data_IF_271027480903
#
_entry.id   IF_271027480903
#
_cell.length_a   1.000
_cell.length_b   1.000
_cell.length_c   1.000
_cell.angle_alpha   90.00
_cell.angle_beta   90.00
_cell.angle_gamma   90.00
#
_symmetry.space_group_name_H-M   'P 1'
#
loop_
_entity.id
_entity.type
_entity.pdbx_description
1 polymer ?
#
# COMPACT_ATOMS: atom_id res chain seq x y z
N UNK A 1 -60.79 51.57 25.38
CA UNK A 1 -59.45 50.71 25.68
C UNK A 1 -58.81 50.08 24.47
N UNK A 2 -58.32 51.77 23.82
CA UNK A 2 -56.50 51.70 23.78
C UNK A 2 -55.76 50.69 23.39
N UNK A 3 -54.94 50.27 22.51
CA UNK A 3 -54.13 51.53 22.10
C UNK A 3 -53.38 51.45 20.91
N UNK A 4 -53.05 51.97 19.67
CA UNK A 4 -51.87 52.87 19.02
C UNK A 4 -50.67 52.45 19.51
N UNK A 5 -49.93 52.49 18.07
CA UNK A 5 -48.97 53.20 16.85
C UNK A 5 -48.00 52.62 16.89
N UNK A 6 -47.12 52.75 15.84
CA UNK A 6 -47.28 53.63 14.68
C UNK A 6 -45.68 54.02 14.13
N UNK A 7 -45.44 53.80 12.84
CA UNK A 7 -45.21 54.82 11.75
C UNK A 7 -43.72 54.79 11.76
N UNK A 8 -43.30 55.21 10.55
CA UNK A 8 -42.38 56.00 9.74
C UNK A 8 -41.22 55.16 9.40
N UNK A 9 -40.50 55.63 7.94
CA UNK A 9 -40.85 55.91 6.84
C UNK A 9 -39.67 55.93 5.66
N UNK A 10 -40.25 55.98 4.46
CA UNK A 10 -39.40 56.62 3.28
C UNK A 10 -37.61 56.96 3.07
N UNK A 11 -37.03 56.78 2.27
CA UNK A 11 -36.53 57.56 0.66
C UNK A 11 -35.25 56.77 0.60
N UNK A 12 -35.14 56.80 -0.40
CA UNK A 12 -35.65 56.95 -2.15
C UNK A 12 -34.31 56.43 -2.69
N UNK A 13 -35.67 56.02 -4.17
CA UNK A 13 -34.67 56.95 -6.01
C UNK A 13 -33.08 56.43 -5.93
N UNK A 14 -32.79 55.32 -6.97
CA UNK A 14 -32.52 56.00 -8.40
C UNK A 14 -32.41 55.09 -9.02
N UNK A 15 -32.88 55.14 -10.55
CA UNK A 15 -32.14 54.76 -11.54
C UNK A 15 -31.02 54.67 -12.34
N UNK A 16 -30.48 54.30 -13.05
CA UNK A 16 -31.12 53.45 -14.48
C UNK A 16 -30.52 52.08 -14.92
N UNK A 17 -31.41 51.48 -15.41
CA UNK A 17 -31.16 50.50 -16.81
C UNK A 17 -31.00 51.09 -18.01
N UNK A 18 -29.74 50.39 -18.60
CA UNK A 18 -29.69 50.53 -20.31
C UNK A 18 -30.11 49.29 -21.21
N UNK A 19 -30.27 49.74 -22.01
CA UNK A 19 -31.02 48.88 -23.19
C UNK A 19 -30.18 48.10 -24.35
N UNK A 20 -30.50 46.80 -24.07
CA UNK A 20 -30.61 46.17 -25.38
C UNK A 20 -29.47 45.58 -26.48
N UNK A 21 -30.13 45.03 -27.29
CA UNK A 21 -31.11 43.87 -27.44
C UNK A 21 -30.10 42.39 -28.47
N UNK A 22 -31.05 41.12 -28.34
CA UNK A 22 -31.04 40.16 -29.68
C UNK A 22 -31.96 39.65 -29.41
N UNK A 23 -33.15 39.56 -29.65
CA UNK A 23 -34.22 38.56 -30.03
C UNK A 23 -34.20 38.35 -31.71
N UNK A 24 -34.55 37.22 -31.60
CA UNK A 24 -34.60 36.65 -33.24
C UNK A 24 -34.00 35.40 -33.86
N UNK A 25 -34.01 34.29 -33.51
CA UNK A 25 -34.75 33.46 -34.06
C UNK A 25 -35.29 32.09 -33.29
N UNK A 26 -36.55 31.78 -33.05
CA UNK A 26 -37.12 30.74 -32.27
C UNK A 26 -38.51 31.25 -32.81
N UNK A 27 -38.54 29.97 -33.56
CA UNK A 27 -40.07 29.86 -34.11
C UNK A 27 -40.51 28.37 -34.54
N UNK A 28 -39.55 27.89 -35.46
CA UNK A 28 -40.14 27.14 -36.58
C UNK A 28 -39.31 26.03 -36.72
N UNK A 29 -37.85 25.64 -35.53
CA UNK A 29 -37.29 24.24 -35.54
C UNK A 29 -37.61 23.57 -34.00
N UNK A 30 -38.28 24.47 -33.13
CA UNK A 30 -38.79 23.79 -31.77
C UNK A 30 -39.53 22.53 -31.47
N UNK A 31 -40.80 23.00 -32.32
CA UNK A 31 -41.73 21.89 -32.15
C UNK A 31 -41.88 20.25 -33.11
N UNK A 32 -40.99 20.32 -34.10
CA UNK A 32 -41.14 19.14 -35.09
C UNK A 32 -40.36 17.73 -34.50
N UNK A 33 -39.56 18.85 -33.73
CA UNK A 33 -38.09 18.20 -33.09
C UNK A 33 -38.54 17.56 -31.69
N UNK A 34 -39.22 18.27 -30.49
CA UNK A 34 -39.36 17.88 -29.72
C UNK A 34 -40.48 16.70 -29.48
N UNK A 35 -41.34 16.98 -30.37
CA UNK A 35 -42.60 16.12 -30.74
C UNK A 35 -42.11 14.34 -30.59
N UNK A 36 -40.87 14.73 -31.62
CA UNK A 36 -40.42 13.25 -32.01
C UNK A 36 -39.18 12.71 -30.78
N UNK A 37 -39.00 13.64 -29.90
CA UNK A 37 -37.94 12.98 -29.16
C UNK A 37 -38.55 12.30 -28.02
N UNK A 38 -40.16 12.84 -27.73
CA UNK A 38 -40.86 12.49 -26.73
C UNK A 38 -41.52 11.09 -27.04
N UNK A 39 -41.97 10.98 -28.18
CA UNK A 39 -42.27 9.42 -28.62
C UNK A 39 -41.36 8.21 -28.66
N UNK A 40 -39.88 8.74 -28.70
CA UNK A 40 -39.02 7.25 -28.67
C UNK A 40 -38.44 6.94 -27.25
N UNK A 41 -39.05 8.02 -26.22
CA UNK A 41 -38.90 7.33 -24.78
C UNK A 41 -39.45 6.74 -24.34
N UNK A 42 -39.97 5.63 -24.82
CA UNK A 42 -40.84 4.29 -24.15
C UNK A 42 -40.47 3.06 -25.00
N UNK A 43 -39.07 3.12 -24.58
CA UNK A 43 -38.18 1.35 -24.79
C UNK A 43 -37.06 1.21 -23.69
N UNK A 44 -36.91 1.69 -22.26
CA UNK A 44 -36.07 1.61 -21.62
C UNK A 44 -35.39 0.27 -21.83
N UNK A 45 -33.94 -0.06 -22.57
CA UNK A 45 -33.21 -0.90 -22.77
C UNK A 45 -33.21 -2.04 -21.95
N UNK A 46 -33.71 -3.31 -21.51
CA UNK A 46 -33.80 -4.30 -21.11
C UNK A 46 -32.33 -4.20 -20.01
N UNK A 47 -32.46 -3.71 -18.62
CA UNK A 47 -31.23 -3.97 -17.63
C UNK A 47 -30.71 -5.82 -17.54
N UNK A 48 -30.06 -6.23 -18.27
CA UNK A 48 -29.34 -7.46 -17.80
C UNK A 48 -28.63 -7.88 -17.13
N UNK A 49 -28.89 -8.22 -15.54
CA UNK A 49 -28.15 -8.29 -14.86
C UNK A 49 -27.54 -9.87 -14.58
N UNK A 50 -25.75 -9.64 -14.32
CA UNK A 50 -25.50 -11.09 -14.65
C UNK A 50 -25.07 -11.26 -13.27
N UNK A 51 -25.62 -12.41 -12.12
CA UNK A 51 -25.34 -12.39 -11.03
C UNK A 51 -24.11 -13.88 -11.27
N UNK A 52 -23.13 -13.94 -10.47
CA UNK A 52 -22.17 -15.16 -10.44
C UNK A 52 -21.37 -15.28 -9.26
N UNK A 53 -20.93 -16.51 -8.98
CA UNK A 53 -20.00 -16.64 -8.35
C UNK A 53 -18.58 -17.14 -8.94
N UNK A 54 -17.58 -17.70 -7.96
CA UNK A 54 -16.48 -17.55 -8.55
C UNK A 54 -16.44 -19.25 -9.40
N UNK A 55 -15.87 -19.21 -10.49
CA UNK A 55 -16.25 -20.26 -11.42
C UNK A 55 -17.50 -20.53 -11.99
N UNK A 56 -18.39 -19.86 -12.11
CA UNK A 56 -19.49 -19.89 -12.92
C UNK A 56 -19.90 -19.26 -14.34
N UNK A 57 -18.70 -19.64 -14.81
CA UNK A 57 -18.50 -19.01 -16.09
C UNK A 57 -18.74 -17.80 -16.82
N UNK A 58 -19.29 -16.17 -15.73
CA UNK A 58 -19.30 -14.97 -15.80
C UNK A 58 -18.53 -14.69 -17.50
N UNK A 59 -17.35 -14.66 -17.43
CA UNK A 59 -16.39 -14.17 -18.82
C UNK A 59 -17.13 -14.72 -20.55
N UNK A 60 -17.21 -16.09 -19.74
CA UNK A 60 -17.82 -16.85 -20.82
C UNK A 60 -19.03 -16.50 -21.49
N UNK A 61 -20.35 -16.03 -20.26
CA UNK A 61 -21.46 -15.32 -20.76
C UNK A 61 -21.40 -14.09 -21.80
N UNK A 62 -20.57 -13.28 -20.87
CA UNK A 62 -20.13 -12.17 -21.11
C UNK A 62 -19.17 -11.66 -22.79
N UNK A 63 -19.10 -12.60 -22.68
CA UNK A 63 -17.60 -12.92 -24.22
C UNK A 63 -19.04 -13.18 -25.59
N UNK A 64 -20.00 -14.44 -24.92
CA UNK A 64 -21.36 -14.34 -25.81
C UNK A 64 -21.97 -13.96 -26.04
N UNK A 65 -22.57 -12.67 -24.81
CA UNK A 65 -23.10 -11.40 -25.47
C UNK A 65 -22.80 -10.64 -26.20
N UNK A 66 -21.23 -10.23 -25.37
CA UNK A 66 -20.80 -9.25 -26.79
C UNK A 66 -20.70 -9.54 -28.18
N UNK A 67 -20.49 -10.74 -28.07
CA UNK A 67 -20.34 -11.55 -29.64
C UNK A 67 -21.57 -11.52 -30.44
N UNK A 68 -22.78 -11.60 -29.98
CA UNK A 68 -24.08 -11.55 -30.09
C UNK A 68 -24.57 -9.85 -30.21
N UNK A 69 -24.07 -9.07 -29.51
CA UNK A 69 -24.20 -7.88 -30.06
C UNK A 69 -23.41 -7.46 -31.28
N UNK A 70 -22.10 -7.79 -31.19
CA UNK A 70 -21.40 -7.56 -32.62
C UNK A 70 -21.57 -8.58 -33.76
N UNK A 71 -22.07 -9.49 -34.07
CA UNK A 71 -22.11 -10.35 -35.25
C UNK A 71 -23.69 -9.55 -35.49
N UNK A 72 -24.60 -8.66 -35.02
CA UNK A 72 -25.95 -8.15 -35.47
C UNK A 72 -25.51 -7.11 -36.07
N UNK A 73 -24.33 -6.55 -36.34
CA UNK A 73 -24.32 -5.30 -37.40
C UNK A 73 -22.74 -5.63 -37.38
N UNK A 74 -22.12 -5.44 -38.48
CA UNK A 74 -20.40 -5.09 -38.62
C UNK A 74 -19.66 -4.12 -38.00
N UNK A 75 -20.49 -2.80 -37.96
CA UNK A 75 -19.64 -1.48 -37.20
C UNK A 75 -20.36 -1.39 -36.01
N UNK A 76 -20.91 -2.73 -35.48
CA UNK A 76 -21.21 -2.46 -33.43
C UNK A 76 -20.01 -2.45 -32.77
N UNK A 77 -19.02 -3.07 -33.02
CA UNK A 77 -17.55 -2.80 -32.75
C UNK A 77 -17.49 -1.12 -31.82
N UNK A 78 -18.06 -0.25 -32.52
CA UNK A 78 -17.54 0.87 -32.18
C UNK A 78 -18.83 1.57 -30.93
N UNK A 79 -20.24 1.17 -31.80
CA UNK A 79 -21.08 1.26 -30.55
C UNK A 79 -21.44 0.76 -29.31
N UNK A 80 -20.63 -0.08 -29.11
CA UNK A 80 -20.25 -1.56 -28.05
C UNK A 80 -19.61 -0.79 -26.82
N UNK A 81 -19.62 -0.08 -25.77
CA UNK A 81 -18.67 0.08 -24.73
C UNK A 81 -18.94 -0.81 -23.42
N UNK A 82 -17.31 -1.36 -23.49
CA UNK A 82 -17.49 -2.48 -22.33
C UNK A 82 -16.33 -2.04 -21.51
N UNK A 83 -16.45 -1.88 -20.39
CA UNK A 83 -15.88 -0.86 -19.43
C UNK A 83 -15.58 -2.88 -18.26
N UNK A 84 -14.04 -2.70 -18.11
CA UNK A 84 -13.90 -3.76 -16.65
C UNK A 84 -12.88 -2.62 -15.69
N UNK A 85 -12.76 -3.36 -14.54
CA UNK A 85 -11.56 -2.68 -13.07
C UNK A 85 -10.30 -2.74 -13.36
N UNK A 86 -9.87 -3.20 -14.35
CA UNK A 86 -8.28 -3.41 -14.67
C UNK A 86 -7.61 -3.29 -15.84
N UNK A 87 -6.56 -3.26 -16.18
CA UNK A 87 -5.92 -3.15 -17.75
C UNK A 87 -6.01 -5.07 -18.20
N UNK A 88 -5.25 -5.46 -16.88
CA UNK A 88 -5.30 -7.29 -17.31
C UNK A 88 -6.99 -7.71 -17.60
N UNK A 89 -7.86 -7.51 -16.91
CA UNK A 89 -8.95 -7.67 -17.65
C UNK A 89 -9.50 -6.93 -18.65
N UNK A 90 -9.58 -5.98 -19.06
CA UNK A 90 -9.71 -5.52 -20.69
C UNK A 90 -8.82 -6.53 -21.19
N UNK A 91 -7.43 -6.75 -21.46
CA UNK A 91 -6.84 -7.38 -22.27
C UNK A 91 -6.91 -8.68 -22.09
N UNK A 92 -7.10 -9.39 -21.90
CA UNK A 92 -7.98 -10.74 -21.03
C UNK A 92 -9.27 -10.95 -21.98
N UNK A 93 -10.49 -9.83 -22.44
CA UNK A 93 -11.46 -9.52 -22.61
C UNK A 93 -11.11 -9.50 -24.35
N UNK A 94 -10.51 -8.47 -24.30
CA UNK A 94 -10.24 -8.52 -25.89
C UNK A 94 -9.32 -9.72 -26.68
N UNK A 95 -8.72 -10.30 -26.01
CA UNK A 95 -7.82 -11.45 -26.88
C UNK A 95 -9.12 -12.53 -26.63
N UNK A 96 -9.36 -12.49 -26.24
CA UNK A 96 -10.83 -13.74 -25.29
C UNK A 96 -11.75 -13.42 -26.84
N UNK A 97 -12.57 -12.17 -27.02
CA UNK A 97 -13.27 -11.89 -28.40
C UNK A 97 -12.88 -12.11 -29.49
N UNK A 98 -11.39 -12.18 -29.63
CA UNK A 98 -10.86 -12.17 -31.17
C UNK A 98 -10.54 -13.40 -31.58
N UNK A 99 -9.75 -13.98 -30.57
CA UNK A 99 -9.85 -15.82 -30.50
C UNK A 99 -11.17 -16.18 -30.82
N UNK A 100 -11.86 -15.96 -30.10
CA UNK A 100 -13.37 -16.62 -30.70
C UNK A 100 -13.89 -16.35 -32.11
N UNK A 101 -13.53 -14.89 -32.65
CA UNK A 101 -13.97 -14.26 -33.88
C UNK A 101 -13.23 -14.76 -34.81
N UNK A 102 -11.90 -15.35 -34.62
CA UNK A 102 -11.14 -15.89 -35.35
C UNK A 102 -11.16 -17.10 -36.02
N UNK A 103 -11.46 -18.27 -34.48
CA UNK A 103 -12.19 -19.37 -34.92
C UNK A 103 -13.38 -19.45 -35.38
N UNK A 104 -14.33 -18.87 -35.48
CA UNK A 104 -15.67 -18.72 -36.16
C UNK A 104 -15.64 -18.27 -37.05
N UNK A 105 -14.35 -17.36 -37.79
CA UNK A 105 -14.21 -16.57 -39.26
C UNK A 105 -13.17 -18.06 -40.00
N UNK A 106 -12.93 -18.76 -39.45
CA UNK A 106 -11.63 -19.77 -39.47
C UNK A 106 -12.81 -21.09 -39.72
N UNK A 107 -13.90 -21.50 -39.52
CA UNK A 107 -14.32 -22.66 -39.16
C UNK A 107 -13.98 -23.59 -38.04
N UNK A 108 -13.26 -23.29 -37.22
CA UNK A 108 -12.71 -23.93 -36.42
C UNK A 108 -13.67 -24.92 -35.27
N UNK A 109 -13.35 -26.18 -35.62
CA UNK A 109 -14.07 -27.33 -34.94
C UNK A 109 -13.76 -27.76 -33.93
N UNK A 110 -12.40 -26.76 -33.14
CA UNK A 110 -12.01 -27.36 -31.52
C UNK A 110 -13.34 -26.90 -30.84
N UNK A 111 -13.80 -27.89 -29.54
CA UNK A 111 -14.94 -27.99 -29.01
C UNK A 111 -15.49 -26.68 -28.03
N UNK A 112 -14.56 -25.61 -27.95
CA UNK A 112 -14.21 -24.34 -27.07
C UNK A 112 -15.17 -23.57 -28.23
N UNK A 113 -14.81 -23.59 -29.46
CA UNK A 113 -15.59 -22.69 -30.65
C UNK A 113 -16.96 -23.08 -30.89
N UNK A 114 -16.83 -23.98 -30.90
CA UNK A 114 -18.35 -25.20 -31.06
C UNK A 114 -19.77 -24.63 -29.88
N UNK A 115 -18.69 -24.65 -28.71
CA UNK A 115 -19.76 -23.96 -27.91
C UNK A 115 -20.34 -22.42 -27.98
N UNK A 116 -19.45 -21.96 -28.97
CA UNK A 116 -20.11 -20.42 -28.85
C UNK A 116 -20.93 -20.40 -29.89
N UNK A 117 -20.52 -21.18 -31.01
CA UNK A 117 -21.57 -21.23 -32.30
C UNK A 117 -22.76 -21.92 -31.88
N UNK A 118 -22.87 -23.15 -31.31
CA UNK A 118 -24.24 -23.14 -30.73
C UNK A 118 -25.04 -22.75 -30.34
N UNK A 119 -24.45 -21.96 -29.31
CA UNK A 119 -25.40 -20.79 -28.37
C UNK A 119 -25.44 -19.58 -29.01
N UNK A 120 -24.86 -19.30 -30.39
CA UNK A 120 -24.69 -18.29 -31.13
C UNK A 120 -26.43 -18.53 -31.60
N UNK A 121 -26.13 -19.63 -32.33
CA UNK A 121 -27.25 -20.39 -33.14
C UNK A 121 -29.15 -20.48 -32.23
N UNK A 122 -29.02 -20.65 -31.28
CA UNK A 122 -29.91 -20.97 -30.34
C UNK A 122 -30.34 -19.21 -29.70
N UNK A 123 -29.36 -18.49 -29.89
CA UNK A 123 -29.93 -17.13 -29.08
C UNK A 123 -30.76 -15.91 -30.52
N UNK A 124 -29.89 -16.74 -31.99
CA UNK A 124 -30.18 -16.09 -33.04
C UNK A 124 -30.76 -17.20 -33.90
N UNK A 125 -32.33 -17.53 -33.93
CA UNK A 125 -32.79 -18.48 -34.95
C UNK A 125 -32.42 -18.48 -36.73
N UNK A 126 -32.67 -17.50 -36.61
CA UNK A 126 -32.39 -16.74 -38.06
C UNK A 126 -31.06 -17.30 -39.01
N UNK A 127 -29.67 -17.37 -38.12
CA UNK A 127 -28.45 -17.71 -38.14
C UNK A 127 -28.30 -18.93 -38.93
N UNK A 128 -27.47 -19.08 -39.58
CA UNK A 128 -27.15 -20.65 -39.59
C UNK A 128 -25.11 -20.59 -39.90
N UNK A 129 -25.04 -21.35 -39.88
CA UNK A 129 -23.02 -21.90 -39.34
C UNK A 129 -22.15 -20.94 -40.61
N UNK A 130 -22.80 -21.07 -41.52
CA UNK A 130 -22.15 -20.29 -43.00
C UNK A 130 -22.16 -18.70 -42.68
N UNK A 131 -23.59 -18.50 -42.38
CA UNK A 131 -23.76 -16.94 -41.56
C UNK A 131 -22.60 -16.72 -40.63
N UNK A 132 -23.12 -17.58 -39.52
CA UNK A 132 -21.71 -16.57 -38.38
C UNK A 132 -20.65 -16.63 -38.74
N UNK A 133 -19.84 -17.29 -39.98
CA UNK A 133 -18.58 -17.54 -40.28
C UNK A 133 -17.99 -16.28 -40.95
N UNK A 134 -19.54 -16.04 -41.71
CA UNK A 134 -19.27 -14.44 -42.99
C UNK A 134 -19.11 -13.80 -42.17
N UNK A 135 -20.01 -13.60 -40.59
CA UNK A 135 -20.28 -12.31 -40.16
C UNK A 135 -19.15 -12.00 -39.20
N UNK A 136 -18.45 -13.51 -38.75
CA UNK A 136 -17.29 -13.41 -37.78
C UNK A 136 -16.10 -12.85 -38.72
N UNK A 137 -15.72 -13.25 -39.89
CA UNK A 137 -14.56 -12.68 -40.74
C UNK A 137 -14.91 -10.98 -41.38
N UNK A 138 -15.96 -10.95 -41.22
CA UNK A 138 -15.98 -9.08 -41.82
C UNK A 138 -15.62 -8.30 -40.74
N UNK A 139 -16.30 -8.95 -39.40
CA UNK A 139 -16.26 -7.92 -38.30
C UNK A 139 -14.74 -8.27 -37.56
N UNK A 140 -14.14 -9.40 -37.67
CA UNK A 140 -12.34 -9.97 -37.35
C UNK A 140 -11.73 -8.61 -38.06
N UNK A 141 -11.89 -8.81 -39.49
CA UNK A 141 -11.23 -8.27 -40.07
C UNK A 141 -11.14 -6.64 -39.51
N UNK A 142 -12.35 -5.89 -40.06
CA UNK A 142 -12.62 -4.68 -39.60
C UNK A 142 -12.22 -4.40 -38.38
N UNK A 143 -12.30 -5.01 -37.46
CA UNK A 143 -11.68 -4.28 -36.16
C UNK A 143 -10.27 -4.76 -35.97
N UNK A 144 -9.43 -5.88 -36.84
CA UNK A 144 -7.79 -5.34 -37.26
C UNK A 144 -7.70 -4.33 -37.71
N UNK A 145 -8.30 -4.18 -38.68
CA UNK A 145 -8.18 -2.46 -39.41
C UNK A 145 -8.54 -1.54 -38.70
N UNK A 146 -9.52 -1.45 -37.96
CA UNK A 146 -9.65 -0.29 -36.59
C UNK A 146 -9.69 -0.68 -36.08
N UNK A 147 -8.22 -1.32 -35.07
CA UNK A 147 -8.46 -1.74 -33.50
C UNK A 147 -8.39 -0.34 -32.36
N UNK A 148 -7.79 0.81 -33.11
CA UNK A 148 -8.24 1.78 -31.99
C UNK A 148 -9.42 2.18 -31.99
N UNK A 149 -10.97 1.61 -32.20
CA UNK A 149 -12.08 1.68 -31.85
C UNK A 149 -12.76 0.77 -31.53
N UNK A 150 -12.06 -0.50 -31.24
CA UNK A 150 -12.54 -1.36 -30.45
C UNK A 150 -12.27 -1.43 -28.87
N UNK A 151 -13.73 -0.56 -28.42
CA UNK A 151 -14.08 0.29 -27.32
C UNK A 151 -13.63 -0.47 -26.02
N UNK A 152 -13.23 -1.27 -25.76
CA UNK A 152 -13.36 -1.76 -24.11
C UNK A 152 -11.76 -1.89 -23.51
N UNK A 153 -12.36 -1.12 -22.28
CA UNK A 153 -11.29 -0.03 -21.46
C UNK A 153 -11.37 -0.58 -19.98
N UNK A 154 -11.00 0.47 -19.52
CA UNK A 154 -10.87 -0.07 -17.53
C UNK A 154 -11.99 1.63 -17.56
N UNK A 155 -12.91 1.51 -16.74
CA UNK A 155 -13.40 2.80 -16.23
C UNK A 155 -12.90 3.95 -15.72
N UNK A 156 -12.08 3.94 -15.44
CA UNK A 156 -10.59 4.90 -15.38
C UNK A 156 -10.50 5.65 -16.74
N UNK A 157 -9.82 4.38 -17.87
CA UNK A 157 -9.76 5.04 -18.90
C UNK A 157 -10.72 5.45 -20.07
N UNK A 158 -12.17 4.91 -19.49
CA UNK A 158 -13.33 5.43 -20.24
C UNK A 158 -14.00 6.97 -19.65
N UNK A 159 -13.88 7.06 -18.16
CA UNK A 159 -13.99 8.15 -18.07
C UNK A 159 -13.06 9.67 -18.01
N UNK A 160 -11.62 9.15 -18.54
CA UNK A 160 -10.88 9.95 -18.72
C UNK A 160 -11.14 10.89 -20.20
N UNK A 161 -11.67 9.80 -21.37
CA UNK A 161 -11.97 9.87 -22.75
C UNK A 161 -13.79 10.92 -22.59
N UNK A 162 -14.38 10.76 -21.67
CA UNK A 162 -15.06 11.16 -21.10
C UNK A 162 -15.33 12.86 -20.95
N UNK A 163 -14.02 12.93 -19.76
CA UNK A 163 -13.52 14.40 -19.21
C UNK A 163 -13.08 14.91 -20.40
N UNK A 164 -12.16 14.15 -21.14
CA UNK A 164 -11.64 15.08 -22.15
C UNK A 164 -12.07 15.40 -23.40
N UNK A 165 -13.99 14.70 -23.74
CA UNK A 165 -14.37 15.58 -24.32
C UNK A 165 -15.39 17.02 -24.10
N UNK A 166 -15.22 17.05 -22.27
CA UNK A 166 -15.70 18.25 -22.08
C UNK A 166 -14.85 18.98 -21.42
N UNK A 167 -13.14 18.86 -21.94
CA UNK A 167 -12.36 19.65 -21.54
C UNK A 167 -12.54 21.18 -21.58
N UNK A 168 -13.08 21.70 -22.73
CA UNK A 168 -13.39 23.06 -22.91
C UNK A 168 -14.71 23.77 -22.02
N UNK A 169 -15.83 23.02 -21.70
CA UNK A 169 -16.91 22.82 -20.89
C UNK A 169 -16.08 22.89 -19.26
N UNK A 170 -15.70 21.94 -18.76
CA UNK A 170 -15.07 22.19 -17.71
C UNK A 170 -13.79 23.21 -16.89
N UNK A 171 -13.59 23.95 -18.30
CA UNK A 171 -12.47 24.88 -18.16
C UNK A 171 -10.57 24.06 -17.35
N UNK A 172 -10.87 23.08 -18.45
CA UNK A 172 -9.83 22.25 -18.07
C UNK A 172 -8.67 22.68 -18.88
N UNK A 173 -7.41 22.60 -18.74
CA UNK A 173 -6.21 22.83 -20.02
C UNK A 173 -6.64 21.33 -21.03
N UNK A 174 -6.07 21.77 -22.25
CA UNK A 174 -6.25 20.64 -23.37
C UNK A 174 -4.92 19.42 -22.94
N UNK A 175 -3.64 20.09 -22.47
CA UNK A 175 -2.77 19.16 -21.55
C UNK A 175 -3.35 18.67 -20.33
N UNK A 176 -4.30 18.22 -19.72
CA UNK A 176 -4.29 18.26 -18.25
C UNK A 176 -4.10 16.67 -17.97
N UNK A 177 -3.70 16.66 -16.83
CA UNK A 177 -2.65 15.71 -16.57
C UNK A 177 -3.17 14.56 -15.01
N UNK A 178 -3.52 14.17 -15.27
CA UNK A 178 -4.18 12.60 -14.00
C UNK A 178 -3.04 12.59 -13.19
N UNK A 179 -2.78 12.74 -12.35
CA UNK A 179 -1.79 12.85 -11.31
C UNK A 179 -2.74 12.87 -9.73
N UNK A 180 -2.31 11.86 -9.41
CA UNK A 180 -2.52 11.55 -7.75
C UNK A 180 -1.95 12.64 -7.19
N UNK A 181 -2.40 13.17 -6.12
CA UNK A 181 -1.70 14.34 -5.35
C UNK A 181 -1.77 13.66 -4.00
N UNK A 182 -0.57 12.41 -3.92
CA UNK A 182 -0.11 12.34 -2.94
C UNK A 182 -0.04 12.93 -1.72
N UNK A 183 0.54 13.93 -2.29
CA UNK A 183 1.61 15.15 -1.11
C UNK A 183 0.21 15.59 -0.45
N UNK A 184 -1.10 16.29 -1.43
CA UNK A 184 -2.19 16.62 -0.75
C UNK A 184 -3.08 15.67 0.32
N UNK A 185 -2.86 14.29 0.03
CA UNK A 185 -3.47 13.13 0.73
C UNK A 185 -3.27 12.75 2.41
N UNK A 186 -1.29 13.11 1.72
CA UNK A 186 -0.70 12.98 3.11
C UNK A 186 -0.94 14.19 4.19
N UNK A 187 -0.93 15.75 3.59
CA UNK A 187 -1.24 16.89 4.63
C UNK A 187 -2.49 16.52 4.81
N UNK A 188 -3.59 16.26 4.36
CA UNK A 188 -4.81 16.13 4.70
C UNK A 188 -5.00 14.87 5.84
N UNK A 189 -4.41 13.88 5.46
CA UNK A 189 -4.51 12.51 6.74
C UNK A 189 -3.64 13.21 7.69
N UNK A 190 -2.41 13.97 8.24
CA UNK A 190 -2.15 14.86 8.60
C UNK A 190 -2.57 15.82 9.71
N UNK A 191 -3.19 16.28 9.02
CA UNK A 191 -3.89 17.49 9.98
C UNK A 191 -5.48 16.37 10.65
N UNK A 192 -6.36 15.41 9.70
CA UNK A 192 -7.15 14.26 10.14
C UNK A 192 -6.19 13.40 11.80
N UNK A 193 -5.28 13.34 11.64
CA UNK A 193 -4.74 12.46 12.69
C UNK A 193 -4.39 13.50 13.46
N UNK A 194 -4.21 14.64 13.55
CA UNK A 194 -3.78 15.59 14.94
C UNK A 194 -4.97 15.97 15.48
N UNK A 195 -6.44 15.97 14.58
CA UNK A 195 -7.94 15.90 14.93
C UNK A 195 -7.78 14.67 16.08
N UNK A 196 -7.56 13.67 15.25
CA UNK A 196 -8.01 12.64 16.14
C UNK A 196 -7.53 12.48 17.58
N UNK A 197 -6.17 12.70 17.26
CA UNK A 197 -5.19 12.96 18.57
C UNK A 197 -6.53 13.51 19.64
N UNK A 198 -6.66 15.01 19.23
CA UNK A 198 -7.66 15.62 20.26
C UNK A 198 -8.36 14.54 20.50
N UNK A 199 -9.24 13.88 20.03
CA UNK A 199 -10.15 13.30 20.34
C UNK A 199 -9.79 11.40 21.17
N UNK A 200 -8.95 11.02 21.06
CA UNK A 200 -8.65 10.28 21.38
C UNK A 200 -7.15 9.86 22.17
N UNK A 201 -7.63 10.20 23.59
CA UNK A 201 -6.40 9.98 24.79
C UNK A 201 -5.38 8.58 24.62
N UNK A 202 -5.99 7.84 24.28
CA UNK A 202 -4.75 6.40 24.27
C UNK A 202 -4.12 6.61 23.33
N UNK A 203 -4.16 7.66 22.10
CA UNK A 203 -3.34 7.63 20.94
C UNK A 203 -2.71 8.82 21.52
N UNK A 204 -2.81 10.05 22.33
CA UNK A 204 -1.99 11.03 22.63
C UNK A 204 -0.76 10.42 23.75
N UNK A 205 -1.44 9.40 24.82
CA UNK A 205 -0.81 9.25 25.64
C UNK A 205 0.72 8.38 25.16
N UNK A 206 0.44 7.64 24.02
CA UNK A 206 1.48 6.48 23.36
C UNK A 206 2.33 7.80 22.64
N UNK A 207 1.69 8.70 22.48
CA UNK A 207 2.97 9.66 21.88
C UNK A 207 3.41 10.29 22.85
N UNK A 208 3.24 11.25 24.13
CA UNK A 208 3.68 11.58 24.61
C UNK A 208 4.46 10.37 25.36
N UNK A 209 4.67 9.28 25.76
CA UNK A 209 5.47 8.67 26.44
C UNK A 209 6.00 8.16 24.95
N UNK A 210 6.30 7.98 24.32
CA UNK A 210 7.17 8.05 23.19
C UNK A 210 8.56 9.50 23.10
N UNK A 211 7.59 10.30 22.79
CA UNK A 211 8.74 11.69 23.16
C UNK A 211 9.41 12.08 24.61
N UNK A 212 9.09 11.77 25.68
CA UNK A 212 9.32 11.11 26.87
C UNK A 212 10.43 10.40 27.08
N UNK A 213 10.50 9.50 26.31
CA UNK A 213 11.55 7.97 26.18
C UNK A 213 12.82 8.71 25.19
N UNK A 214 12.33 9.34 24.08
CA UNK A 214 13.19 9.92 23.08
C UNK A 214 13.98 11.18 23.19
N UNK A 215 13.27 12.27 24.67
CA UNK A 215 13.87 13.02 25.46
C UNK A 215 15.07 12.68 26.03
N UNK A 216 14.83 11.61 26.99
CA UNK A 216 15.21 10.85 27.92
C UNK A 216 16.57 10.53 27.29
N UNK A 217 16.87 10.06 26.04
CA UNK A 217 17.64 9.57 25.43
C UNK A 217 18.41 10.91 24.92
N UNK A 218 18.51 11.84 24.54
CA UNK A 218 18.70 13.22 24.04
C UNK A 218 18.44 12.99 22.28
N UNK A 219 17.26 12.54 22.42
CA UNK A 219 17.23 12.33 20.78
C UNK A 219 16.10 13.33 20.28
N UNK A 220 16.16 13.73 19.17
CA UNK A 220 14.72 14.39 18.36
C UNK A 220 13.26 13.62 18.24
N UNK A 221 12.29 14.22 19.85
CA UNK A 221 10.91 14.52 19.41
C UNK A 221 10.08 14.21 18.37
N UNK A 222 10.57 15.13 17.48
CA UNK A 222 9.82 15.60 16.59
C UNK A 222 8.57 14.55 15.44
N UNK A 223 7.92 14.38 15.76
CA UNK A 223 7.22 12.97 15.10
C UNK A 223 6.10 13.51 14.05
N UNK A 224 5.80 14.68 13.90
CA UNK A 224 5.58 15.23 12.48
C UNK A 224 6.19 15.51 11.64
N UNK A 225 7.99 15.74 11.62
CA UNK A 225 8.46 15.15 10.28
C UNK A 225 8.49 13.87 9.64
N UNK A 226 8.64 13.03 11.11
CA UNK A 226 8.97 11.67 10.66
C UNK A 226 7.88 11.06 10.56
N UNK A 227 6.23 11.28 10.75
CA UNK A 227 5.32 10.83 10.33
C UNK A 227 4.69 11.18 9.21
N UNK A 228 5.39 12.32 8.52
CA UNK A 228 4.90 12.71 7.47
C UNK A 228 5.85 12.15 5.78
N UNK A 229 7.09 11.82 6.73
CA UNK A 229 8.07 10.86 5.94
C UNK A 229 7.88 9.39 5.85
N UNK A 230 6.90 9.01 6.80
CA UNK A 230 6.43 7.70 6.75
C UNK A 230 5.23 7.89 5.98
N UNK A 231 4.20 8.56 5.92
CA UNK A 231 2.76 8.49 5.12
C UNK A 231 2.95 8.29 3.88
N UNK A 232 3.97 8.40 3.57
CA UNK A 232 4.66 8.03 1.94
C UNK A 232 4.17 6.21 1.33
N UNK A 233 4.79 5.80 2.90
CA UNK A 233 4.73 4.07 3.33
C UNK A 233 3.48 3.51 3.06
N UNK A 234 2.38 4.39 3.75
CA UNK A 234 0.94 3.60 3.08
C UNK A 234 0.67 3.43 1.85
N UNK A 235 1.42 4.19 1.12
CA UNK A 235 0.91 3.65 -0.24
C UNK A 235 1.51 2.87 -1.44
N UNK A 236 2.68 1.70 -0.31
CA UNK A 236 3.51 0.98 -0.78
C UNK A 236 2.83 -0.18 -0.17
N UNK A 237 3.10 -1.56 -1.37
CA UNK A 237 2.97 -3.04 -1.39
C UNK A 237 3.09 -3.24 -0.17
N UNK A 238 4.23 -3.17 0.29
CA UNK A 238 4.78 -3.53 1.45
C UNK A 238 3.93 -3.15 3.01
N UNK A 239 3.68 -2.04 2.94
CA UNK A 239 2.31 -1.96 4.15
C UNK A 239 1.05 -2.73 4.01
N UNK A 240 0.51 -2.28 2.54
CA UNK A 240 -0.98 -3.33 2.35
C UNK A 240 -0.42 -4.44 3.08
N UNK A 241 0.32 -5.21 2.96
CA UNK A 241 1.09 -6.45 3.32
C UNK A 241 0.92 -6.52 5.36
N UNK A 242 1.48 -5.50 5.55
CA UNK A 242 1.75 -5.29 7.10
C UNK A 242 -0.02 -5.06 7.35
N UNK A 243 -0.86 -4.06 6.87
CA UNK A 243 -2.00 -3.42 7.11
C UNK A 243 -3.16 -4.56 7.59
N UNK A 244 -2.83 -5.74 6.25
CA UNK A 244 -3.64 -6.86 6.39
C UNK A 244 -3.36 -7.51 7.40
N UNK A 245 -2.23 -7.78 7.53
CA UNK A 245 -2.05 -8.86 9.25
C UNK A 245 -2.36 -8.10 10.60
N UNK A 246 -2.30 -6.96 10.69
CA UNK A 246 -3.20 -5.64 11.93
C UNK A 246 -4.19 -5.77 11.68
N UNK A 247 -5.41 -5.55 10.77
CA UNK A 247 -6.87 -5.65 10.57
C UNK A 247 -7.11 -7.35 11.50
N UNK A 248 -6.40 -8.14 11.36
CA UNK A 248 -6.85 -9.41 11.45
C UNK A 248 -7.51 -9.56 13.15
N UNK A 249 -6.59 -8.18 14.20
CA UNK A 249 -6.82 -8.41 15.62
C UNK A 249 -6.69 -6.99 15.61
N UNK A 250 -7.04 -6.81 17.09
CA UNK A 250 -7.33 -5.40 17.62
C UNK A 250 -5.52 -4.62 17.83
N UNK A 251 -5.62 -3.66 17.11
CA UNK A 251 -4.57 -2.98 17.07
C UNK A 251 -3.80 -2.57 18.26
N UNK A 252 -4.50 -2.26 18.92
CA UNK A 252 -4.41 -1.90 20.19
C UNK A 252 -3.71 -2.78 20.99
N UNK A 253 -4.12 -3.93 21.70
CA UNK A 253 -3.51 -5.02 21.96
C UNK A 253 -2.29 -5.50 21.87
N UNK A 254 -2.48 -5.97 19.91
CA UNK A 254 -1.05 -6.28 19.22
C UNK A 254 0.05 -5.21 19.85
N UNK A 255 0.20 -4.08 19.64
CA UNK A 255 0.99 -2.66 19.46
C UNK A 255 1.50 -2.93 21.45
N UNK A 256 0.02 -2.94 22.01
CA UNK A 256 1.07 -2.97 23.65
C UNK A 256 1.64 -4.61 23.68
N UNK A 257 1.16 -5.99 23.44
CA UNK A 257 2.19 -6.47 23.37
C UNK A 257 3.55 -7.18 22.53
N UNK A 258 3.45 -6.26 21.42
CA UNK A 258 4.68 -6.36 20.62
C UNK A 258 5.49 -5.37 21.41
N UNK A 259 5.29 -4.13 21.89
CA UNK A 259 5.96 -3.46 22.44
C UNK A 259 6.86 -4.26 23.74
N UNK A 260 5.76 -4.56 24.45
CA UNK A 260 6.28 -5.67 26.00
C UNK A 260 6.93 -6.91 25.53
N UNK A 261 7.02 -7.24 24.41
CA UNK A 261 7.78 -8.73 23.85
C UNK A 261 8.92 -7.93 23.18
N UNK A 262 9.19 -7.04 22.35
CA UNK A 262 10.29 -6.52 22.10
C UNK A 262 11.38 -5.89 23.14
N UNK A 263 10.60 -4.87 24.46
CA UNK A 263 11.43 -4.76 25.34
C UNK A 263 12.11 -5.90 26.47
N UNK A 264 11.29 -6.35 26.43
CA UNK A 264 11.39 -8.11 26.90
C UNK A 264 12.50 -8.36 26.51
N UNK A 265 12.63 -8.94 25.63
CA UNK A 265 13.61 -9.88 24.71
C UNK A 265 15.08 -9.02 24.43
N UNK A 266 15.06 -7.27 24.54
CA UNK A 266 16.19 -6.17 24.25
C UNK A 266 17.22 -6.24 25.69
N UNK A 267 16.27 -6.48 26.83
CA UNK A 267 16.32 -6.46 28.20
C UNK A 267 17.20 -7.52 28.77
N UNK A 268 16.42 -9.17 28.45
CA UNK A 268 16.86 -10.14 28.59
C UNK A 268 18.42 -10.55 27.78
N UNK A 269 18.78 -9.55 26.64
CA UNK A 269 19.87 -10.37 25.91
C UNK A 269 20.81 -9.01 26.53
N UNK A 270 20.62 -7.54 26.66
CA UNK A 270 21.46 -6.57 27.35
C UNK A 270 22.05 -7.39 28.60
N UNK A 271 20.99 -7.46 29.61
CA UNK A 271 21.02 -8.95 30.51
C UNK A 271 22.12 -10.36 30.55
N UNK A 272 21.84 -10.61 29.35
CA UNK A 272 22.55 -11.56 29.57
C UNK A 272 23.86 -11.20 29.15
N UNK A 273 24.17 -10.40 28.60
CA UNK A 273 25.64 -9.89 27.81
C UNK A 273 26.49 -9.06 28.98
N UNK A 274 25.72 -7.96 30.21
CA UNK A 274 26.01 -7.61 30.80
C UNK A 274 26.73 -9.05 32.21
N UNK A 275 26.15 -9.90 32.51
CA UNK A 275 26.64 -10.92 33.36
C UNK A 275 27.38 -11.65 32.88
N UNK A 276 27.32 -12.09 31.31
CA UNK A 276 28.47 -12.79 30.88
C UNK A 276 30.00 -11.84 30.72
N UNK A 277 29.72 -10.69 30.70
CA UNK A 277 30.97 -9.90 31.15
C UNK A 277 31.62 -10.09 32.25
N UNK A 278 30.51 -10.01 33.14
CA UNK A 278 31.13 -9.55 34.61
C UNK A 278 31.86 -11.27 35.26
N UNK A 279 31.13 -12.23 34.67
CA UNK A 279 31.35 -13.29 34.54
C UNK A 279 33.15 -13.99 33.81
N UNK A 280 33.17 -13.32 33.23
CA UNK A 280 34.18 -13.67 32.23
C UNK A 280 35.61 -12.60 33.42
N UNK A 281 35.26 -11.08 33.19
CA UNK A 281 36.01 -10.42 34.77
C UNK A 281 36.86 -11.01 35.69
N UNK A 282 35.30 -11.83 36.47
CA UNK A 282 35.13 -12.08 37.75
C UNK A 282 36.44 -13.56 37.68
N UNK A 283 35.96 -14.56 36.50
CA UNK A 283 36.71 -15.35 36.60
C UNK A 283 38.46 -15.40 36.00
N UNK A 284 38.31 -14.33 35.41
CA UNK A 284 40.10 -14.04 35.16
C UNK A 284 40.41 -13.49 36.15
N UNK A 285 39.91 -12.59 36.78
CA UNK A 285 40.55 -12.13 38.03
C UNK A 285 40.99 -12.64 39.32
N UNK A 286 40.63 -14.33 39.71
CA UNK A 286 40.67 -15.06 40.44
C UNK A 286 41.67 -15.85 40.10
N UNK A 287 42.12 -15.44 38.77
CA UNK A 287 43.66 -16.54 38.48
C UNK A 287 44.93 -15.23 39.37
N UNK A 288 44.86 -13.84 39.15
CA UNK A 288 45.49 -12.95 39.80
C UNK A 288 46.35 -13.09 38.96
N UNK A 289 46.77 -12.86 37.66
CA UNK A 289 47.55 -12.92 36.63
C UNK A 289 47.58 -11.16 36.17
N UNK A 290 48.78 -10.60 36.35
CA UNK A 290 48.97 -9.44 35.89
C UNK A 290 49.15 -9.30 34.61
N UNK A 291 48.97 -8.18 34.18
CA UNK A 291 49.90 -7.81 32.58
C UNK A 291 51.19 -8.29 31.98
N UNK A 292 51.64 -8.12 32.91
CA UNK A 292 53.03 -8.88 32.37
C UNK A 292 52.93 -10.33 32.14
N UNK A 293 52.44 -11.10 33.36
CA UNK A 293 52.84 -12.53 32.85
C UNK A 293 51.75 -13.08 31.72
N UNK A 294 51.31 -12.65 30.74
CA UNK A 294 51.12 -12.50 29.73
C UNK A 294 51.34 -12.00 28.16
N UNK A 295 51.77 -13.49 27.15
CA UNK A 295 52.50 -12.66 26.04
C UNK A 295 51.86 -11.53 25.71
N UNK A 296 52.59 -10.42 25.09
CA UNK A 296 51.58 -9.06 24.50
C UNK A 296 51.65 -8.07 25.31
N UNK A 297 51.73 -8.92 27.18
CA UNK A 297 51.71 -7.67 28.27
C UNK A 297 49.99 -7.36 27.83
N UNK A 298 50.26 -5.31 27.97
CA UNK A 298 48.72 -4.76 28.14
C UNK A 298 47.98 -4.99 26.32
N UNK A 299 48.81 -5.46 25.50
CA UNK A 299 48.07 -5.44 23.97
C UNK A 299 47.76 -6.90 24.18
N UNK A 300 47.70 -7.73 24.93
CA UNK A 300 47.18 -9.01 24.82
C UNK A 300 45.70 -9.16 24.98
N UNK A 301 44.93 -9.71 24.23
CA UNK A 301 43.68 -9.89 23.75
C UNK A 301 42.69 -9.77 25.14
N UNK A 302 43.21 -10.93 25.98
CA UNK A 302 42.54 -11.21 27.14
C UNK A 302 42.35 -10.47 27.73
N UNK A 303 43.59 -9.50 28.26
CA UNK A 303 43.46 -8.25 28.97
C UNK A 303 43.15 -7.24 28.70
N UNK A 304 42.63 -7.24 27.60
CA UNK A 304 41.82 -6.43 26.50
C UNK A 304 40.11 -6.39 26.78
N UNK A 305 40.12 -7.61 27.33
CA UNK A 305 38.84 -8.21 26.92
C UNK A 305 38.23 -8.41 28.47
N UNK A 306 38.93 -8.42 29.97
CA UNK A 306 38.82 -8.38 30.77
C UNK A 306 38.37 -6.88 31.21
N UNK A 307 38.94 -6.20 30.68
CA UNK A 307 38.80 -4.71 31.00
C UNK A 307 37.50 -3.91 30.37
N UNK A 308 36.68 -4.62 29.66
CA UNK A 308 35.30 -4.27 29.15
C UNK A 308 34.29 -3.76 30.38
N UNK A 309 33.91 -2.99 30.01
CA UNK A 309 32.84 -2.23 30.68
C UNK A 309 31.39 -2.60 30.96
N UNK A 310 31.04 -3.32 31.96
CA UNK A 310 29.44 -4.17 31.98
C UNK A 310 28.41 -3.20 31.47
N UNK A 311 28.08 -2.28 31.32
CA UNK A 311 27.29 -1.25 31.43
C UNK A 311 27.16 -1.28 30.23
N UNK A 312 26.42 -2.07 29.38
CA UNK A 312 25.70 -2.01 28.21
C UNK A 312 24.50 -1.95 27.20
N UNK A 313 23.73 -1.34 28.10
CA UNK A 313 22.37 -0.76 28.33
C UNK A 313 22.35 0.20 27.62
N UNK A 314 23.59 1.01 26.99
CA UNK A 314 23.32 2.54 26.69
C UNK A 314 24.31 2.76 24.77
N UNK A 315 24.41 1.36 24.75
CA UNK A 315 25.06 0.72 23.41
C UNK A 315 24.30 0.60 22.04
N UNK A 316 25.02 1.24 21.23
CA UNK A 316 24.28 0.47 19.65
C UNK A 316 24.30 -0.79 19.53
N UNK A 317 23.68 -1.29 18.58
CA UNK A 317 24.34 -2.13 17.87
C UNK A 317 25.30 -2.53 17.46
N UNK A 318 25.94 -1.53 16.65
CA UNK A 318 27.54 -1.57 16.29
C UNK A 318 28.43 -1.75 17.10
N UNK A 319 28.07 -1.16 18.77
CA UNK A 319 29.12 -1.15 19.39
C UNK A 319 28.97 -2.58 20.23
N UNK A 320 27.63 -3.28 20.36
CA UNK A 320 27.35 -4.47 20.88
C UNK A 320 27.81 -5.44 20.25
N UNK A 321 27.75 -5.01 18.95
CA UNK A 321 28.75 -6.59 18.06
C UNK A 321 30.47 -5.96 18.15
N UNK A 322 30.92 -4.88 18.33
CA UNK A 322 32.43 -4.91 18.73
C UNK A 322 32.56 -5.50 20.00
N UNK A 323 31.90 -5.14 20.79
CA UNK A 323 32.05 -5.79 22.07
C UNK A 323 32.25 -7.58 21.91
N UNK A 324 31.04 -7.69 21.32
CA UNK A 324 31.29 -9.46 20.88
C UNK A 324 32.12 -10.01 20.17
N UNK A 325 32.83 -9.22 19.20
CA UNK A 325 33.95 -9.76 18.38
C UNK A 325 35.12 -9.55 19.31
N UNK A 326 35.52 -8.62 20.32
CA UNK A 326 36.37 -8.90 20.79
C UNK A 326 36.55 -10.29 21.73
N UNK A 327 35.89 -11.03 22.10
CA UNK A 327 36.04 -12.22 22.87
C UNK A 327 35.66 -13.70 21.52
N UNK A 328 34.90 -12.91 20.68
CA UNK A 328 35.02 -14.15 19.52
C UNK A 328 35.92 -14.44 19.10
N UNK A 329 37.28 -13.92 19.15
CA UNK A 329 38.17 -13.51 18.98
C UNK A 329 39.49 -14.09 19.60
N UNK A 330 39.05 -14.74 20.97
CA UNK A 330 39.67 -15.45 22.17
C UNK A 330 39.09 -16.73 21.58
N UNK A 331 38.42 -17.64 21.13
CA UNK A 331 37.69 -18.81 20.88
C UNK A 331 38.98 -18.95 20.22
N UNK A 332 39.60 -20.59 19.71
CA UNK A 332 40.09 -21.26 18.95
C UNK A 332 42.02 -20.66 19.29
N UNK A 333 42.16 -19.65 20.08
CA UNK A 333 42.93 -18.41 20.01
C UNK A 333 44.29 -18.61 21.45
N UNK A 334 44.55 -19.94 20.99
CA UNK A 334 46.01 -20.62 22.20
C UNK A 334 46.76 -19.25 22.19
N UNK A 335 46.95 -18.34 21.27
CA UNK A 335 48.02 -17.30 21.27
C UNK A 335 47.79 -16.42 22.50
N UNK A 336 46.78 -15.95 22.51
CA UNK A 336 46.03 -15.23 23.52
C UNK A 336 46.34 -15.63 24.74
N UNK A 337 46.12 -16.89 25.43
CA UNK A 337 46.40 -17.91 26.26
C UNK A 337 47.74 -17.92 26.87
N UNK A 338 48.66 -17.36 25.93
CA UNK A 338 50.09 -18.20 26.27
C UNK A 338 50.65 -17.02 27.31
N UNK A 339 51.60 -17.53 27.99
CA UNK A 339 52.05 -16.69 29.43
C UNK A 339 53.75 -15.99 28.64
N UNK A 340 54.44 -15.09 29.05
CA UNK A 340 55.29 -14.37 29.03
C UNK A 340 56.50 -15.36 28.88
N UNK A 341 56.57 -16.09 28.93
CA UNK A 341 57.55 -17.86 28.98
C UNK A 341 57.03 -18.92 27.78
N UNK A 342 56.08 -17.89 27.01
CA UNK A 342 55.72 -18.92 25.58
C UNK A 342 54.84 -20.19 26.28
N UNK A 343 54.71 -20.45 27.18
CA UNK A 343 53.61 -21.71 28.02
C UNK A 343 52.22 -21.36 27.49
N UNK A 344 51.19 -22.27 27.21
CA UNK A 344 49.80 -22.04 27.16
C UNK A 344 49.54 -22.33 28.53
N UNK A 345 48.52 -20.88 28.90
CA UNK A 345 47.67 -21.61 30.03
C UNK A 345 46.32 -22.69 29.77
N UNK A 346 46.39 -23.58 29.86
CA UNK A 346 45.43 -24.67 29.87
C UNK A 346 44.35 -24.54 30.75
N UNK A 347 44.77 -24.03 32.37
CA UNK A 347 43.83 -23.61 33.38
C UNK A 347 43.02 -22.81 33.09
N UNK A 348 43.38 -21.47 32.11
CA UNK A 348 42.61 -20.30 31.65
C UNK A 348 41.73 -20.31 30.83
N UNK A 349 41.98 -21.35 29.68
CA UNK A 349 41.42 -21.99 28.68
C UNK A 349 40.31 -22.61 29.08
N UNK A 350 40.51 -23.87 30.04
CA UNK A 350 39.54 -24.51 30.91
C UNK A 350 38.47 -23.53 31.31
N UNK A 351 38.92 -22.61 32.45
CA UNK A 351 37.67 -21.66 32.96
C UNK A 351 37.32 -21.01 32.47
N UNK A 352 37.77 -20.38 31.18
CA UNK A 352 37.22 -19.15 30.32
C UNK A 352 36.62 -19.75 29.35
N UNK A 353 36.44 -20.67 28.78
CA UNK A 353 35.89 -21.88 27.46
C UNK A 353 34.32 -21.92 27.72
N UNK A 354 33.79 -22.33 28.89
CA UNK A 354 31.90 -21.59 29.23
C UNK A 354 31.31 -20.90 28.50
N UNK A 355 32.63 -19.59 29.18
CA UNK A 355 31.83 -18.30 29.43
C UNK A 355 32.44 -17.91 27.85
N UNK A 356 33.09 -18.02 26.98
CA UNK A 356 33.77 -17.56 26.10
C UNK A 356 32.45 -18.52 24.69
N UNK A 357 32.04 -19.73 25.08
CA UNK A 357 30.87 -20.22 24.54
C UNK A 357 29.14 -19.77 24.48
N UNK A 358 29.35 -18.80 25.88
CA UNK A 358 28.13 -18.06 26.32
C UNK A 358 27.95 -16.91 25.39
N UNK A 359 29.45 -16.20 24.74
CA UNK A 359 29.39 -15.34 23.91
C UNK A 359 29.19 -15.50 22.81
N UNK A 360 29.54 -16.69 22.29
CA UNK A 360 29.01 -17.55 20.98
C UNK A 360 27.76 -17.42 21.24
N UNK A 361 27.14 -17.97 21.54
CA UNK A 361 25.52 -18.35 21.80
C UNK A 361 24.49 -16.50 21.52
N UNK A 362 25.29 -15.74 22.56
CA UNK A 362 24.86 -13.96 22.25
C UNK A 362 25.27 -13.64 20.67
N UNK A 363 26.35 -13.98 20.30
CA UNK A 363 26.43 -13.32 19.10
C UNK A 363 25.76 -13.88 17.92
N UNK A 364 25.28 -15.26 18.16
CA UNK A 364 24.32 -15.56 17.32
C UNK A 364 22.80 -15.54 17.09
N UNK A 365 22.26 -14.62 18.18
CA UNK A 365 21.33 -14.48 18.55
C UNK A 365 21.49 -12.30 18.74
N UNK A 366 23.04 -12.08 17.85
CA UNK A 366 22.81 -10.86 17.66
C UNK A 366 21.86 -10.33 16.60
N UNK A 367 21.50 -11.18 15.43
CA UNK A 367 20.48 -10.71 14.34
C UNK A 367 19.18 -10.41 14.93
N UNK A 368 18.94 -11.11 15.43
CA UNK A 368 17.40 -10.98 16.18
C UNK A 368 17.36 -9.71 17.08
N UNK A 369 18.27 -9.86 18.00
CA UNK A 369 18.69 -8.24 18.93
C UNK A 369 18.37 -6.97 18.01
N UNK A 370 19.26 -6.75 17.16
CA UNK A 370 19.35 -5.65 15.96
C UNK A 370 18.45 -5.50 15.70
N UNK A 371 17.08 -6.87 15.04
CA UNK A 371 15.78 -6.52 14.30
C UNK A 371 14.99 -6.17 15.60
N UNK A 372 15.14 -6.09 16.73
CA UNK A 372 14.34 -6.16 18.06
C UNK A 372 14.74 -4.57 18.67
N UNK A 373 15.55 -4.06 18.39
CA UNK A 373 15.77 -2.67 18.48
C UNK A 373 15.34 -1.86 17.01
N UNK A 374 15.35 -2.52 16.54
CA UNK A 374 14.72 -1.62 14.67
C UNK A 374 13.45 -1.32 14.80
N UNK A 375 12.45 -2.57 15.28
CA UNK A 375 10.93 -3.03 16.12
C UNK A 375 10.98 -1.93 17.14
N UNK A 376 11.42 -1.41 18.09
CA UNK A 376 11.26 -0.76 19.42
C UNK A 376 11.57 0.51 18.94
N UNK A 377 12.47 1.33 17.92
CA UNK A 377 12.65 2.36 17.61
C UNK A 377 11.82 3.07 16.75
N UNK A 378 11.00 1.93 16.35
CA UNK A 378 9.75 2.47 14.87
C UNK A 378 8.06 2.00 15.48
N UNK A 379 8.23 1.13 16.69
CA UNK A 379 7.32 1.12 16.85
C UNK A 379 5.80 1.64 16.96
N UNK A 380 6.04 2.89 17.36
CA UNK A 380 5.20 4.09 17.48
C UNK A 380 4.62 4.77 16.37
N UNK A 381 5.79 4.56 15.48
CA UNK A 381 5.33 5.56 13.51
C UNK A 381 4.82 4.24 13.12
N UNK A 382 4.59 3.00 13.50
CA UNK A 382 3.79 1.79 12.73
C UNK A 382 2.45 1.76 13.51
N UNK A 383 2.15 2.13 14.68
CA UNK A 383 0.81 2.23 15.26
C UNK A 383 0.50 3.45 14.17
N UNK A 384 1.39 4.83 14.41
CA UNK A 384 0.44 6.31 14.20
C UNK A 384 0.47 6.10 12.61
N UNK A 385 0.66 5.19 11.25
CA UNK A 385 0.86 4.88 10.42
C UNK A 385 -0.55 3.96 9.95
N UNK A 386 -0.92 3.26 10.88
CA UNK A 386 -1.76 2.25 10.93
C UNK A 386 -3.23 3.31 11.38
N UNK A 387 -3.33 4.12 11.61
CA UNK A 387 -4.21 5.21 11.96
C UNK A 387 -4.52 5.92 10.71
N UNK A 388 -3.10 6.29 10.63
CA UNK A 388 -3.52 7.23 9.14
C UNK A 388 -4.22 6.30 7.73
N UNK A 389 -3.71 4.73 7.74
CA UNK A 389 -4.01 4.05 7.05
C UNK A 389 -6.58 3.59 7.11
N UNK A 390 -6.60 3.98 8.14
CA UNK A 390 -7.94 3.71 8.55
C UNK A 390 -8.47 5.56 8.15
N UNK A 391 -7.87 6.33 8.73
CA UNK A 391 -8.18 8.10 8.23
C UNK A 391 -8.18 7.86 6.29
N UNK A 392 -7.20 7.13 5.86
CA UNK A 392 -7.19 7.38 4.35
C UNK A 392 -8.13 6.79 3.54
N UNK A 393 -8.82 5.70 4.21
CA UNK A 393 -10.09 4.82 3.77
C UNK A 393 -11.25 6.05 4.01
N UNK A 394 -11.29 6.31 5.03
CA UNK A 394 -12.24 7.56 5.06
C UNK A 394 -12.57 9.20 4.54
N UNK A 395 -11.02 9.82 3.77
CA UNK A 395 -10.85 10.35 3.10
C UNK A 395 -11.09 10.42 1.82
N UNK A 396 -10.69 9.03 1.22
CA UNK A 396 -11.48 8.58 0.28
C UNK A 396 -12.99 8.46 -0.10
N UNK A 397 -13.29 8.52 1.23
CA UNK A 397 -15.22 8.02 0.74
C UNK A 397 -15.76 10.06 0.69
N UNK A 398 -15.13 10.96 1.36
CA UNK A 398 -15.09 12.19 1.58
C UNK A 398 -14.68 13.19 0.71
N UNK A 399 -13.81 12.39 -0.20
CA UNK A 399 -13.02 13.24 -1.55
C UNK A 399 -12.79 12.11 -2.70
#
# INVERSE_FOLDING_TARGET
>A
TLSKKSYFTKCKQDEPFVYFPFEIVTDIFANSLFTFYLHSMKSVAPLKILKASAGSGKTFSLTLHYLTLLLSNENSYKEILAVTFTNKATAEMKERILSVLHGLATGDRSPKIEDFRKLLLEQQPDWNPHLIQEKAYRVYRRILHDYSHFTISTIDGFSQKVIRAFTYELNLDAAYKIEMNVNKVKNDLTVMLNQLLDERPDLLDWIIAYAEKKIAKNENWNYRQQLMSLASLIFSENFQEFDGYINSANPKEVFNLLNQEVEQKINSFTEALSMTIEAFSETFKNFNISENDLKGKSRNKIISASKTNKKTEKLSASEIAKVLEKYLQLIDNEDAFTDSDKNIRYDLIAALSPILASFQKLHDNLSAYIAYQAVQNNLYYLRLLKEMSDLLTQWRRDN
#
